data_IF_151908848680
#
_entry.id   IF_151908848680
#
_cell.length_a   1.000
_cell.length_b   1.000
_cell.length_c   1.000
_cell.angle_alpha   90.00
_cell.angle_beta   90.00
_cell.angle_gamma   90.00
#
_symmetry.space_group_name_H-M   'P 1'
#
loop_
_entity.id
_entity.type
_entity.pdbx_description
1 polymer ?
#
# COMPACT_ATOMS: atom_id res chain seq x y z
N UNK A 1 -10.94 -21.75 -1.62
CA UNK A 1 -10.76 -20.41 -1.67
C UNK A 1 -10.00 -20.25 -0.57
N UNK A 2 -9.05 -19.14 -0.60
CA UNK A 2 -8.23 -18.69 0.59
C UNK A 2 -9.32 -18.03 1.76
N UNK A 3 -8.94 -17.91 2.53
CA UNK A 3 -9.51 -17.70 4.01
C UNK A 3 -8.70 -16.35 4.22
N UNK A 4 -9.84 -15.31 4.41
CA UNK A 4 -9.32 -13.93 4.91
C UNK A 4 -8.67 -13.58 5.93
N UNK A 5 -8.83 -14.39 7.01
CA UNK A 5 -8.72 -14.99 8.32
C UNK A 5 -7.79 -15.84 8.27
N UNK A 6 -7.30 -16.48 7.70
CA UNK A 6 -5.74 -17.38 7.31
C UNK A 6 -4.72 -16.60 7.28
N UNK A 7 -3.38 -17.44 8.29
CA UNK A 7 -1.85 -16.55 8.13
C UNK A 7 -1.31 -16.28 7.24
N UNK A 8 -0.47 -15.24 7.00
CA UNK A 8 -0.01 -14.55 6.31
C UNK A 8 1.08 -15.25 6.32
N UNK A 9 2.02 -15.16 5.38
CA UNK A 9 3.88 -15.92 4.84
C UNK A 9 4.25 -15.88 3.98
N UNK A 10 5.26 -15.18 4.29
CA UNK A 10 6.41 -15.11 2.57
C UNK A 10 7.09 -16.13 2.57
N UNK A 11 6.90 -16.93 1.06
CA UNK A 11 7.60 -18.15 0.58
C UNK A 11 9.30 -18.09 0.92
N UNK A 12 9.41 -19.37 0.97
CA UNK A 12 10.88 -19.15 1.47
C UNK A 12 11.87 -18.76 0.63
N UNK A 13 11.57 -18.81 -0.48
CA UNK A 13 12.95 -18.48 -1.51
C UNK A 13 12.62 -16.92 -1.44
N UNK A 14 11.51 -16.13 -1.71
CA UNK A 14 11.56 -14.98 -0.72
C UNK A 14 11.87 -14.12 -0.09
N UNK A 15 11.69 -14.86 0.86
CA UNK A 15 12.44 -14.90 1.96
C UNK A 15 13.94 -14.83 2.43
N UNK A 16 14.06 -16.04 1.68
CA UNK A 16 15.85 -16.13 1.80
C UNK A 16 16.59 -15.04 0.76
N UNK A 17 15.51 -14.35 -0.13
CA UNK A 17 16.40 -13.34 -0.87
C UNK A 17 16.29 -11.90 -0.42
N UNK A 18 15.33 -11.71 0.20
CA UNK A 18 15.23 -10.55 0.95
C UNK A 18 15.87 -10.60 1.93
N UNK A 19 16.41 -11.99 2.60
CA UNK A 19 17.66 -11.59 3.60
C UNK A 19 19.04 -11.38 2.89
N UNK A 20 19.36 -11.56 1.38
CA UNK A 20 20.48 -11.74 0.88
C UNK A 20 21.08 -10.21 0.30
N UNK A 21 19.94 -9.33 0.56
CA UNK A 21 20.28 -7.70 0.10
C UNK A 21 20.55 -6.80 0.67
N UNK A 22 20.79 -5.75 0.88
CA UNK A 22 21.45 -4.47 1.07
C UNK A 22 20.52 -3.80 1.89
N UNK A 23 19.63 -3.81 0.49
CA UNK A 23 18.32 -2.82 0.79
C UNK A 23 16.89 -3.32 0.09
N UNK A 24 15.70 -3.36 1.15
CA UNK A 24 14.62 -3.94 0.21
C UNK A 24 13.65 -2.80 0.15
N UNK A 25 13.34 -2.16 -1.62
CA UNK A 25 12.22 -1.65 -1.61
C UNK A 25 11.03 -1.84 -2.02
N UNK A 26 9.75 -1.55 -1.70
CA UNK A 26 8.58 -1.41 -1.88
C UNK A 26 8.12 -0.31 -2.43
N UNK A 27 8.04 -0.35 -3.72
CA UNK A 27 7.42 0.73 -4.67
C UNK A 27 6.21 0.55 -5.39
N UNK A 28 5.06 1.31 -4.93
CA UNK A 28 3.70 1.53 -5.18
C UNK A 28 2.83 0.63 -5.37
N UNK A 29 3.19 -0.68 -4.15
CA UNK A 29 2.47 -1.57 -4.06
C UNK A 29 1.45 -1.98 -3.08
N UNK A 30 1.83 -1.07 -1.85
CA UNK A 30 1.07 -1.04 -0.70
C UNK A 30 0.04 -1.03 -0.92
N UNK A 31 -0.56 -0.41 -1.46
CA UNK A 31 -2.12 -0.13 -1.72
C UNK A 31 -2.94 -1.11 -2.70
N UNK A 32 -2.07 -1.94 -3.40
CA UNK A 32 -2.73 -2.80 -4.37
C UNK A 32 -2.50 -4.27 -3.69
N UNK A 33 -2.01 -4.60 -2.94
CA UNK A 33 -1.43 -5.92 -2.33
C UNK A 33 -2.66 -6.73 -2.19
N UNK A 34 -4.05 -6.44 -1.63
CA UNK A 34 -5.34 -6.93 -2.22
C UNK A 34 -5.92 -7.26 -3.24
N UNK A 35 -5.83 -6.32 -3.68
CA UNK A 35 -6.34 -6.06 -5.01
C UNK A 35 -6.71 -7.64 -5.99
N UNK A 36 -6.04 -8.10 -6.19
CA UNK A 36 -6.18 -9.52 -7.03
C UNK A 36 -7.26 -10.62 -6.07
N UNK A 37 -6.92 -10.55 -4.73
CA UNK A 37 -7.76 -11.03 -3.45
C UNK A 37 -9.51 -10.76 -3.43
N UNK A 38 -9.84 -9.36 -3.93
CA UNK A 38 -10.76 -8.48 -3.36
C UNK A 38 -11.91 -8.80 -4.48
N UNK A 39 -11.85 -9.33 -5.51
CA UNK A 39 -12.92 -10.09 -6.75
C UNK A 39 -12.96 -11.32 -6.10
N UNK A 40 -11.99 -12.27 -5.58
CA UNK A 40 -12.44 -13.13 -5.18
C UNK A 40 -13.21 -13.65 -3.70
N UNK A 41 -12.79 -12.44 -3.08
CA UNK A 41 -13.73 -12.25 -2.05
C UNK A 41 -14.95 -12.04 -2.26
N UNK A 42 -15.47 -10.67 -2.93
CA UNK A 42 -16.91 -10.23 -3.33
C UNK A 42 -17.85 -11.07 -3.53
N UNK A 43 -19.14 -10.74 -2.31
CA UNK A 43 -20.14 -11.51 -2.19
C UNK A 43 -19.86 -12.74 -1.36
N UNK A 44 -18.99 -12.98 -1.05
CA UNK A 44 -18.42 -14.41 0.16
C UNK A 44 -18.11 -13.80 1.36
N UNK A 45 -17.98 -12.41 1.47
CA UNK A 45 -17.18 -11.74 2.73
C UNK A 45 -17.61 -10.41 2.96
N UNK A 46 -18.41 -10.65 4.29
CA UNK A 46 -18.32 -8.86 4.33
C UNK A 46 -17.23 -7.85 4.42
N UNK A 47 -17.92 -6.73 3.92
CA UNK A 47 -16.97 -5.49 3.78
C UNK A 47 -16.07 -5.53 4.87
N UNK A 48 -16.47 -5.71 6.12
CA UNK A 48 -15.92 -5.23 7.09
C UNK A 48 -14.52 -6.64 6.92
N UNK A 49 -15.08 -7.76 7.01
CA UNK A 49 -14.24 -8.94 7.10
C UNK A 49 -13.06 -8.79 6.10
N UNK A 50 -13.13 -8.34 4.96
CA UNK A 50 -12.50 -7.46 3.86
C UNK A 50 -11.31 -6.66 4.64
N UNK A 51 -12.53 -5.58 4.80
CA UNK A 51 -11.08 -4.65 5.11
C UNK A 51 -10.22 -5.03 6.25
N UNK A 52 -10.87 -5.73 7.59
CA UNK A 52 -9.51 -6.37 8.03
C UNK A 52 -8.59 -6.80 7.62
N UNK A 53 -9.18 -7.82 6.44
CA UNK A 53 -8.17 -8.65 5.72
C UNK A 53 -6.67 -7.78 4.78
N UNK A 54 -7.55 -7.07 4.69
CA UNK A 54 -6.71 -5.85 3.88
C UNK A 54 -5.11 -5.34 4.39
N UNK A 55 -5.88 -4.98 5.71
CA UNK A 55 -5.53 -3.76 7.03
C UNK A 55 -4.34 -4.59 7.60
N UNK A 56 -4.73 -6.12 7.51
CA UNK A 56 -3.47 -7.03 7.92
C UNK A 56 -2.24 -7.38 6.78
N UNK A 57 -2.81 -7.79 5.63
CA UNK A 57 -1.70 -7.51 4.72
C UNK A 57 -0.96 -6.46 4.33
N UNK A 58 -1.50 -5.61 4.31
CA UNK A 58 -0.52 -4.15 4.39
C UNK A 58 0.32 -4.33 5.86
N UNK A 59 -0.14 -4.01 7.13
CA UNK A 59 0.52 -4.47 7.88
C UNK A 59 1.92 -5.45 7.84
N UNK A 60 1.35 -6.58 7.85
CA UNK A 60 2.18 -7.44 7.58
C UNK A 60 3.62 -7.39 6.35
N UNK A 61 3.28 -6.40 5.21
CA UNK A 61 4.20 -6.39 4.20
C UNK A 61 5.25 -5.13 4.82
N UNK A 62 4.65 -4.01 5.42
CA UNK A 62 5.21 -3.25 6.60
C UNK A 62 6.20 -3.46 7.43
N UNK A 63 5.97 -5.21 7.95
CA UNK A 63 7.26 -5.17 9.13
C UNK A 63 7.97 -6.21 8.84
N UNK A 64 8.07 -6.74 7.25
CA UNK A 64 8.74 -7.15 6.40
C UNK A 64 10.04 -5.98 5.87
N UNK A 65 9.71 -4.79 5.87
CA UNK A 65 10.27 -3.42 5.44
C UNK A 65 11.12 -3.17 7.00
N UNK A 66 10.32 -3.14 7.84
CA UNK A 66 10.47 -2.62 9.01
C UNK A 66 12.00 -3.79 10.02
N UNK A 67 11.75 -4.90 9.73
CA UNK A 67 12.57 -5.72 10.38
C UNK A 67 13.83 -5.76 9.27
N UNK A 68 14.11 -5.36 7.84
CA UNK A 68 14.92 -5.21 7.06
C UNK A 68 16.10 -4.04 7.88
N UNK A 69 17.59 -4.63 7.67
CA UNK A 69 18.16 -3.60 7.90
C UNK A 69 18.52 -2.54 7.32
N UNK A 70 17.92 -2.00 6.01
CA UNK A 70 17.50 -0.60 5.36
C UNK A 70 16.36 -1.18 4.32
N UNK A 71 14.77 -0.28 4.94
CA UNK A 71 13.84 -1.12 4.09
C UNK A 71 13.36 0.39 4.07
N UNK A 72 13.06 0.56 2.49
CA UNK A 72 12.11 1.74 1.44
C UNK A 72 10.69 1.60 0.84
N UNK A 73 10.38 2.28 1.47
CA UNK A 73 8.61 2.28 1.10
C UNK A 73 8.26 3.59 -0.04
N UNK A 74 7.54 3.53 -1.25
CA UNK A 74 7.30 4.43 -2.27
C UNK A 74 5.67 4.23 -1.99
N UNK A 75 4.67 4.93 -1.89
CA UNK A 75 3.65 4.75 -1.95
C UNK A 75 2.52 5.75 -2.07
N UNK A 76 1.73 5.64 -2.73
CA UNK A 76 0.42 6.48 -2.70
C UNK A 76 -0.11 6.29 -1.25
N UNK A 77 -0.32 8.12 -0.29
CA UNK A 77 -1.25 7.70 0.91
C UNK A 77 -2.22 8.54 0.92
N UNK A 78 -2.30 9.34 -0.09
CA UNK A 78 -3.63 10.06 -0.25
C UNK A 78 -3.97 10.24 -1.43
N UNK A 79 -5.60 10.69 -1.93
CA UNK A 79 -5.92 10.63 -3.24
C UNK A 79 -6.61 11.53 -3.03
N UNK A 80 -7.20 13.08 -4.19
CA UNK A 80 -7.99 13.89 -4.86
C UNK A 80 -8.67 13.83 -5.76
N UNK A 81 -9.71 14.69 -6.08
CA UNK A 81 -10.12 14.81 -7.53
C UNK A 81 -10.04 16.15 -7.70
N UNK A 82 -9.39 16.88 -8.12
CA UNK A 82 -9.08 18.16 -8.42
C UNK A 82 -9.27 18.68 -7.23
N UNK A 83 -9.76 19.96 -6.75
CA UNK A 83 -9.55 20.71 -6.17
C UNK A 83 -9.80 19.88 -4.67
N UNK A 84 -10.75 18.96 -4.60
CA UNK A 84 -11.32 18.46 -3.67
C UNK A 84 -10.04 18.05 -2.19
N UNK A 85 -10.51 18.39 -0.99
CA UNK A 85 -9.82 17.53 0.14
C UNK A 85 -8.87 16.32 -0.27
N UNK A 86 -7.75 16.34 0.47
CA UNK A 86 -7.24 14.79 0.02
C UNK A 86 -8.22 13.69 1.32
N UNK A 87 -7.73 12.88 0.48
CA UNK A 87 -8.47 11.59 1.26
C UNK A 87 -7.17 10.65 1.58
N UNK A 88 -7.15 10.11 2.79
CA UNK A 88 -6.32 9.00 3.40
C UNK A 88 -6.38 7.49 2.65
N UNK A 89 -5.49 7.42 2.43
CA UNK A 89 -5.07 5.76 2.15
C UNK A 89 -4.96 4.76 3.20
N UNK A 90 -3.76 5.22 3.87
CA UNK A 90 -3.75 4.53 4.81
C UNK A 90 -3.57 5.03 6.30
N UNK A 91 -4.56 5.15 6.75
CA UNK A 91 -4.73 6.00 7.73
C UNK A 91 -4.92 5.11 8.88
N UNK A 92 -5.43 3.32 8.73
CA UNK A 92 -4.66 3.05 9.96
C UNK A 92 -3.55 1.79 10.03
N UNK A 93 -2.42 2.90 9.63
CA UNK A 93 -1.00 2.49 9.35
C UNK A 93 -0.39 3.21 10.23
N UNK A 94 0.62 2.76 10.70
CA UNK A 94 1.36 3.76 11.61
C UNK A 94 2.71 3.84 10.60
N UNK A 95 3.04 4.92 10.24
CA UNK A 95 4.28 5.06 9.49
C UNK A 95 5.11 6.41 9.60
N UNK A 96 6.06 6.26 9.60
CA UNK A 96 7.20 7.72 9.85
C UNK A 96 6.81 8.50 9.38
N UNK A 97 7.61 10.20 10.01
CA UNK A 97 7.87 10.90 8.61
C UNK A 97 7.87 10.41 7.40
N UNK A 98 7.79 11.15 6.49
CA UNK A 98 8.06 10.74 5.01
C UNK A 98 9.49 11.77 4.65
N UNK A 99 10.66 10.52 4.18
CA UNK A 99 11.62 11.76 3.66
C UNK A 99 11.82 12.49 2.45
N UNK A 100 10.70 11.78 1.42
CA UNK A 100 10.51 12.75 0.75
C UNK A 100 8.87 12.70 -0.19
N UNK A 101 8.10 13.73 -1.28
CA UNK A 101 6.79 13.52 -1.03
C UNK A 101 6.81 14.27 -2.51
N UNK A 102 5.68 14.23 -3.58
CA UNK A 102 5.48 14.29 -4.59
C UNK A 102 3.59 13.92 -4.76
N UNK A 103 3.34 14.96 -5.87
CA UNK A 103 2.08 14.94 -6.58
C UNK A 103 2.00 13.82 -7.91
N UNK A 104 1.68 12.79 -7.63
CA UNK A 104 1.21 12.61 -9.03
C UNK A 104 -0.53 12.72 -9.37
N UNK A 105 -0.54 12.93 -11.04
CA UNK A 105 -1.44 13.65 -11.92
C UNK A 105 -1.84 12.15 -12.46
N UNK A 106 -2.59 11.02 -11.74
CA UNK A 106 -2.64 9.75 -12.46
C UNK A 106 -3.68 9.44 -13.73
N UNK A 107 -4.72 10.40 -13.72
CA UNK A 107 -5.57 10.05 -14.74
C UNK A 107 -6.33 11.65 -14.78
N UNK A 108 -6.24 12.22 -15.99
CA UNK A 108 -6.69 13.31 -16.61
C UNK A 108 -7.85 13.52 -16.04
N UNK A 109 -8.76 13.79 -16.26
CA UNK A 109 -10.34 14.01 -16.44
C UNK A 109 -10.92 13.29 -17.59
N UNK A 110 -10.40 14.16 -19.02
CA UNK A 110 -10.63 13.59 -20.14
C UNK A 110 -10.76 11.97 -20.39
N UNK A 111 -9.42 11.71 -19.85
CA UNK A 111 -9.35 10.08 -19.75
C UNK A 111 -10.16 8.68 -19.33
N UNK A 112 -10.84 9.22 -18.07
CA UNK A 112 -11.59 8.77 -17.29
C UNK A 112 -12.81 9.58 -16.99
N UNK A 113 -13.74 9.89 -18.00
CA UNK A 113 -14.60 10.35 -17.91
C UNK A 113 -15.32 10.96 -16.90
N UNK A 114 -14.61 11.48 -16.01
CA UNK A 114 -14.54 12.08 -14.31
C UNK A 114 -14.84 13.44 -14.60
N UNK A 115 -15.28 14.27 -15.83
CA UNK A 115 -15.42 15.74 -16.00
C UNK A 115 -15.66 16.74 -14.78
N UNK A 116 -16.66 15.71 -14.04
CA UNK A 116 -17.45 16.78 -12.87
C UNK A 116 -16.74 16.24 -11.23
N UNK A 117 -15.60 15.73 -11.37
CA UNK A 117 -14.74 15.77 -10.54
C UNK A 117 -13.32 15.91 -10.75
N UNK A 118 -12.60 16.91 -11.93
CA UNK A 118 -11.05 17.12 -12.11
C UNK A 118 -10.31 15.87 -12.29
N UNK A 119 -9.09 16.19 -12.33
CA UNK A 119 -7.95 15.10 -12.65
C UNK A 119 -8.13 14.52 -11.43
N UNK A 120 -7.79 13.02 -11.38
CA UNK A 120 -7.45 12.09 -9.66
C UNK A 120 -5.77 12.39 -9.58
N UNK A 121 -5.64 13.35 -8.45
CA UNK A 121 -4.30 12.80 -7.81
C UNK A 121 -3.67 12.55 -7.04
N UNK A 122 -2.90 11.72 -7.08
CA UNK A 122 -1.94 11.30 -5.83
C UNK A 122 -1.10 11.64 -4.69
N UNK A 123 -1.36 11.49 -3.56
CA UNK A 123 0.23 12.15 -2.71
C UNK A 123 0.44 10.83 -2.64
N UNK A 124 2.31 10.79 -2.97
CA UNK A 124 3.35 9.96 -3.49
C UNK A 124 4.09 10.08 -2.07
N UNK A 125 4.58 9.28 -1.17
CA UNK A 125 5.51 9.76 -0.15
C UNK A 125 6.56 8.43 0.05
N UNK A 126 7.68 8.92 0.47
CA UNK A 126 8.84 7.71 0.47
C UNK A 126 9.16 8.01 1.90
N UNK A 127 9.44 6.51 2.69
CA UNK A 127 9.72 6.43 3.84
C UNK A 127 10.88 4.79 3.87
N UNK A 128 12.02 5.43 4.82
CA UNK A 128 12.96 5.01 4.86
C UNK A 128 13.06 4.38 6.33
N UNK A 129 12.99 2.76 6.61
CA UNK A 129 12.92 2.50 7.71
C UNK A 129 14.34 1.91 7.57
N UNK A 130 15.31 1.99 8.83
CA UNK A 130 16.03 1.74 9.61
C UNK A 130 16.68 1.25 10.69
N UNK A 131 17.05 -0.28 10.87
CA UNK A 131 17.41 -1.04 12.25
C UNK A 131 18.36 -0.27 12.84
N UNK A 132 17.81 0.26 13.86
CA UNK A 132 18.42 1.10 15.17
C UNK A 132 19.39 -0.45 15.46
N UNK A 133 20.91 -0.43 15.23
CA UNK A 133 21.60 -1.43 15.99
C UNK A 133 22.17 -0.94 16.87
#
# INVERSE_FOLDING_TARGET
MENPNGPIAVDKQLAQLMQSVDTLVSSCVLTQLALPLLKRWDGHFTNQEIDLCVNRIRKFHLSLLKAHPCGILVTDTARRYGQDAWTPLLADLELPLPSERWIWDIAPSVEHGLRDRGSEQRLVEAFVFRSQV
#
